data_IF_671113286359
#
_entry.id   IF_671113286359
#
_cell.length_a   1.000
_cell.length_b   1.000
_cell.length_c   1.000
_cell.angle_alpha   90.00
_cell.angle_beta   90.00
_cell.angle_gamma   90.00
#
_symmetry.space_group_name_H-M   'P 1'
#
loop_
_entity.id
_entity.type
_entity.pdbx_description
1 polymer ?
#
# COMPACT_ATOMS: atom_id res chain seq x y z
N UNK A 1 4.49 -10.00 -10.44
CA UNK A 1 5.21 -8.93 -11.51
C UNK A 1 5.08 -7.37 -10.11
N UNK A 2 5.92 -7.18 -9.40
CA UNK A 2 6.54 -7.13 -8.29
C UNK A 2 5.65 -6.06 -7.64
N UNK A 3 4.88 -5.91 -7.11
CA UNK A 3 4.31 -4.95 -6.04
C UNK A 3 5.43 -3.88 -5.30
N UNK A 4 5.69 -2.94 -5.82
CA UNK A 4 6.41 -1.62 -5.42
C UNK A 4 6.76 -1.50 -4.07
N UNK A 5 7.02 -2.19 -3.75
CA UNK A 5 7.24 -1.94 -1.85
C UNK A 5 8.88 -1.17 -2.14
N UNK A 6 9.30 0.01 -2.89
CA UNK A 6 10.48 0.44 -2.66
C UNK A 6 11.10 1.39 -1.90
N UNK A 7 11.65 0.94 -0.86
CA UNK A 7 12.40 1.85 0.56
C UNK A 7 11.27 2.04 1.39
N UNK A 8 11.88 2.06 2.76
CA UNK A 8 12.50 1.39 3.30
C UNK A 8 12.63 2.00 4.84
N UNK A 9 11.66 0.74 5.60
CA UNK A 9 11.79 1.04 7.27
C UNK A 9 13.03 1.22 7.62
N UNK A 10 14.20 1.21 7.25
CA UNK A 10 15.78 0.99 7.55
C UNK A 10 16.70 2.55 7.72
N UNK A 11 15.69 3.30 7.48
CA UNK A 11 16.21 4.92 7.39
C UNK A 11 15.61 5.11 8.81
N UNK A 12 16.48 5.58 9.72
CA UNK A 12 15.96 6.46 11.21
C UNK A 12 15.50 7.72 10.50
N UNK A 13 14.37 8.01 11.28
CA UNK A 13 13.32 8.84 10.77
C UNK A 13 11.93 8.86 9.68
N UNK A 14 11.42 8.31 9.03
CA UNK A 14 10.44 7.73 8.29
C UNK A 14 9.33 7.86 9.26
N UNK A 15 8.15 9.25 8.59
CA UNK A 15 7.04 9.57 9.67
C UNK A 15 5.85 8.58 8.88
N UNK A 16 5.93 8.23 7.44
CA UNK A 16 4.74 7.58 6.76
C UNK A 16 5.52 6.25 6.31
N UNK A 17 4.71 5.51 6.10
CA UNK A 17 4.65 4.42 4.79
C UNK A 17 3.89 3.96 4.14
N UNK A 18 4.05 4.26 2.80
CA UNK A 18 3.08 3.80 1.82
C UNK A 18 3.10 2.98 1.11
N UNK A 19 2.12 1.88 0.48
CA UNK A 19 2.58 0.95 -0.13
C UNK A 19 0.61 0.88 -1.11
N UNK A 20 1.23 0.29 -2.51
CA UNK A 20 -0.35 0.09 -3.13
C UNK A 20 -0.72 -1.57 -3.83
N UNK A 21 -1.69 -1.80 -3.22
CA UNK A 21 -2.58 -3.55 -3.96
C UNK A 21 -3.63 -3.10 -4.82
N UNK A 22 -3.77 -4.11 -5.65
CA UNK A 22 -5.05 -4.77 -6.46
C UNK A 22 -6.08 -4.18 -5.30
N UNK A 23 -7.22 -3.68 -5.84
CA UNK A 23 -8.72 -3.70 -4.93
C UNK A 23 -9.42 -5.02 -4.77
N UNK A 24 -8.95 -5.88 -6.18
CA UNK A 24 -9.23 -7.76 -5.91
C UNK A 24 -8.20 -8.76 -4.55
N UNK A 25 -6.79 -7.59 -4.20
CA UNK A 25 -6.30 -8.87 -3.42
C UNK A 25 -6.77 -8.65 -1.91
N UNK A 26 -8.06 -8.79 -1.73
CA UNK A 26 -8.54 -9.01 -0.05
C UNK A 26 -7.81 -9.16 0.77
N UNK A 27 -6.83 -10.34 0.61
CA UNK A 27 -6.17 -11.23 1.60
C UNK A 27 -4.76 -10.15 2.22
N UNK A 28 -3.99 -9.33 1.02
CA UNK A 28 -2.90 -8.13 0.62
C UNK A 28 -3.72 -7.04 1.68
N UNK A 29 -4.93 -6.94 1.37
CA UNK A 29 -5.80 -5.33 2.14
C UNK A 29 -5.80 -6.04 3.90
N UNK A 30 -6.45 -6.86 3.70
CA UNK A 30 -6.52 -7.24 5.35
C UNK A 30 -5.10 -7.57 6.05
N UNK A 31 -4.45 -7.66 5.42
CA UNK A 31 -3.40 -8.34 6.03
C UNK A 31 -2.67 -6.75 6.62
N UNK A 32 -2.70 -5.94 5.90
CA UNK A 32 -2.23 -4.55 6.06
C UNK A 32 -2.85 -3.74 6.67
N UNK A 33 -4.52 -4.00 6.80
CA UNK A 33 -5.40 -3.26 7.28
C UNK A 33 -4.99 -3.54 8.71
N UNK A 34 -4.61 -5.00 9.28
CA UNK A 34 -4.48 -5.16 10.85
C UNK A 34 -3.00 -5.03 11.20
N UNK A 35 -2.21 -4.76 10.33
CA UNK A 35 -0.85 -3.97 10.40
C UNK A 35 -0.60 -2.40 10.74
N UNK A 36 -1.76 -1.85 10.41
CA UNK A 36 -2.54 -0.46 11.36
C UNK A 36 -2.32 0.45 9.77
N UNK A 37 -1.95 -0.24 8.79
CA UNK A 37 -2.55 1.05 7.56
C UNK A 37 -4.02 1.03 6.87
N UNK A 38 -4.11 2.04 7.16
CA UNK A 38 -5.22 2.52 6.36
C UNK A 38 -5.19 3.02 4.67
N UNK A 39 -6.61 2.86 4.04
CA UNK A 39 -6.65 3.24 3.04
C UNK A 39 -6.73 4.43 2.64
N UNK A 40 -5.80 5.41 2.15
CA UNK A 40 -5.68 6.58 1.97
C UNK A 40 -6.45 7.10 0.35
N UNK A 41 -5.86 6.17 -0.92
CA UNK A 41 -6.75 6.75 -2.09
C UNK A 41 -7.09 5.32 -3.23
N UNK A 42 -7.77 5.60 -3.36
CA UNK A 42 -8.33 4.49 -4.36
C UNK A 42 -7.69 4.99 -5.85
N UNK A 43 -6.72 4.51 -6.53
CA UNK A 43 -6.01 4.48 -8.10
C UNK A 43 -6.94 3.86 -8.78
N UNK A 44 -7.31 4.32 -9.63
CA UNK A 44 -8.02 3.95 -11.00
C UNK A 44 -7.39 3.62 -12.31
N UNK A 45 -7.83 1.89 -12.42
CA UNK A 45 -6.84 1.96 -13.72
C UNK A 45 -5.04 1.93 -13.67
N UNK A 46 -5.07 1.67 -12.56
CA UNK A 46 -3.51 1.99 -11.72
C UNK A 46 -2.37 1.24 -12.46
N UNK A 47 -2.71 -0.07 -12.26
CA UNK A 47 -2.13 -1.66 -12.99
C UNK A 47 -2.31 -1.75 -14.47
N UNK A 48 -1.26 -1.77 -15.05
CA UNK A 48 -0.74 -2.13 -16.35
C UNK A 48 -2.53 -3.16 -17.38
N UNK A 49 -2.78 -3.93 -16.56
CA UNK A 49 -4.59 -4.90 -16.95
C UNK A 49 -5.38 -4.22 -16.41
N UNK A 50 -5.47 -2.55 -16.30
CA UNK A 50 -6.43 -1.61 -16.06
C UNK A 50 -7.20 -1.91 -14.79
N UNK A 51 -6.54 -2.69 -13.64
CA UNK A 51 -7.05 -3.17 -12.61
C UNK A 51 -7.07 -1.97 -11.41
N UNK A 52 -7.78 -1.56 -10.26
CA UNK A 52 -7.70 -0.36 -9.44
C UNK A 52 -6.60 -0.88 -8.46
N UNK A 53 -6.46 -0.06 -8.05
CA UNK A 53 -5.56 0.01 -6.86
C UNK A 53 -5.93 0.56 -5.53
N UNK A 54 -5.93 0.08 -4.48
CA UNK A 54 -5.79 0.88 -2.83
C UNK A 54 -4.32 1.27 -3.06
N UNK A 55 -4.06 2.50 -2.53
CA UNK A 55 -3.05 2.99 -2.06
C UNK A 55 -3.61 3.11 -0.13
N UNK A 56 -2.49 2.74 0.49
CA UNK A 56 -2.59 2.02 1.97
C UNK A 56 -1.15 2.78 2.49
N UNK A 57 -1.46 3.95 3.70
CA UNK A 57 -0.55 4.71 4.62
C UNK A 57 -1.09 4.27 5.42
N UNK A 58 0.31 4.22 6.37
CA UNK A 58 0.78 4.01 7.87
C UNK A 58 1.66 5.09 8.22
N UNK A 59 1.28 6.15 9.11
CA UNK A 59 1.95 6.87 9.89
C UNK A 59 2.77 6.11 11.18
N UNK A 60 4.18 6.52 10.80
CA UNK A 60 5.13 6.17 11.98
C UNK A 60 5.40 7.50 12.56
N UNK A 61 5.15 7.35 14.27
CA UNK A 61 5.84 8.59 14.98
C UNK A 61 6.91 8.99 15.55
#
# INVERSE_FOLDING_TARGET
MTCVTIMMILWKGCDEVVLETEITNLGAIRLYERLGFVRDERLFQYYLNGVDAFRLKLWLR
#
